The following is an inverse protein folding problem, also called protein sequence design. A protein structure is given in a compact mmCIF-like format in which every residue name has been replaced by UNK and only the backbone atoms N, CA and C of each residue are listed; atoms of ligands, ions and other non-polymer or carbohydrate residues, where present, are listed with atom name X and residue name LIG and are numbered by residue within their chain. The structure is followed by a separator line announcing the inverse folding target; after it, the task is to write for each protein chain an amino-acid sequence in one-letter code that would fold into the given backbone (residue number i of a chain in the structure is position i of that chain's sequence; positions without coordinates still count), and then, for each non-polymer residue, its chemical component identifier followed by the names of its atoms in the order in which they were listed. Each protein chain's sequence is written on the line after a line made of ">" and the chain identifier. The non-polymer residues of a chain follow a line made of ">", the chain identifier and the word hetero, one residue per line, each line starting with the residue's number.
data_IF_337272869475
#
_entry.id   IF_337272869475
#
_cell.length_a   1.000
_cell.length_b   1.000
_cell.length_c   1.000
_cell.angle_alpha   90.00
_cell.angle_beta   90.00
_cell.angle_gamma   90.00
#
_symmetry.space_group_name_H-M   'P 1'
#
loop_
_entity.id
_entity.type
_entity.pdbx_description
1 polymer ?
#
# COMPACT_ATOMS: atom_id res chain seq x y z
N UNK A 1 24.73 -34.05 -6.06
CA UNK A 1 24.01 -33.01 -6.46
C UNK A 1 22.51 -33.05 -7.69
N UNK A 2 21.39 -33.25 -7.05
CA UNK A 2 20.22 -33.56 -6.98
C UNK A 2 19.28 -31.74 -7.09
N UNK A 3 18.84 -31.66 -8.18
CA UNK A 3 17.97 -30.50 -8.29
C UNK A 3 16.91 -30.90 -7.88
N UNK A 4 16.74 -30.48 -7.01
CA UNK A 4 15.05 -30.32 -6.88
C UNK A 4 14.19 -29.18 -7.42
N UNK A 5 13.42 -29.36 -8.57
CA UNK A 5 12.43 -28.75 -9.24
C UNK A 5 11.03 -28.68 -8.50
N UNK A 6 10.90 -27.62 -7.95
CA UNK A 6 9.88 -26.99 -7.56
C UNK A 6 8.47 -27.74 -8.58
N UNK A 7 7.65 -28.19 -8.17
CA UNK A 7 6.57 -28.10 -8.89
C UNK A 7 5.52 -26.89 -9.03
N UNK A 8 5.50 -26.16 -9.80
CA UNK A 8 4.67 -25.13 -10.51
C UNK A 8 3.67 -25.69 -10.14
N UNK A 9 2.75 -26.11 -8.99
CA UNK A 9 1.23 -26.44 -9.16
C UNK A 9 0.34 -25.11 -10.01
N UNK A 10 0.14 -25.23 -10.98
CA UNK A 10 -0.58 -24.79 -11.77
C UNK A 10 -2.26 -25.12 -11.73
N UNK A 11 -3.03 -24.38 -10.86
CA UNK A 11 -3.75 -24.75 -10.29
C UNK A 11 -5.00 -24.22 -11.37
N UNK A 12 -4.74 -24.99 -12.38
CA UNK A 12 -5.96 -24.79 -13.66
C UNK A 12 -7.80 -24.90 -12.88
N UNK A 13 -7.84 -23.65 -12.60
CA UNK A 13 -9.18 -23.41 -12.00
C UNK A 13 -9.79 -23.38 -13.49
N UNK A 14 -10.22 -24.49 -14.23
CA UNK A 14 -11.07 -23.98 -15.12
C UNK A 14 -12.49 -23.68 -14.89
N UNK A 15 -12.58 -22.36 -15.09
CA UNK A 15 -14.07 -21.63 -15.11
C UNK A 15 -15.63 -22.65 -15.49
N UNK A 16 -15.63 -23.89 -14.93
CA UNK A 16 -16.65 -24.34 -14.63
C UNK A 16 -17.26 -23.89 -13.56
N UNK A 17 -18.57 -22.51 -14.17
CA UNK A 17 -18.97 -22.31 -13.11
C UNK A 17 -20.09 -23.21 -12.40
N UNK A 18 -19.87 -23.78 -11.70
CA UNK A 18 -20.46 -25.52 -10.78
C UNK A 18 -21.77 -24.32 -10.65
N UNK A 19 -22.93 -24.18 -11.00
CA UNK A 19 -24.30 -23.93 -10.58
C UNK A 19 -24.93 -24.74 -9.76
N UNK A 20 -24.18 -25.95 -9.45
CA UNK A 20 -25.16 -26.74 -9.07
C UNK A 20 -25.14 -26.69 -7.21
N UNK A 21 -24.03 -25.98 -6.62
CA UNK A 21 -24.42 -26.05 -5.18
C UNK A 21 -24.95 -24.64 -4.77
N UNK A 22 -25.62 -23.70 -5.00
CA UNK A 22 -25.75 -22.41 -4.34
C UNK A 22 -27.43 -21.97 -4.67
N UNK A 23 -28.47 -23.35 -5.21
CA UNK A 23 -29.71 -22.99 -5.06
C UNK A 23 -30.49 -21.99 -4.49
N UNK A 24 -30.19 -22.76 -3.25
CA UNK A 24 -30.71 -21.79 -1.60
C UNK A 24 -30.18 -20.70 -1.63
N UNK A 25 -28.92 -20.33 -1.59
CA UNK A 25 -28.84 -18.66 -1.25
C UNK A 25 -29.21 -17.66 -2.27
N UNK A 26 -29.56 -18.48 -3.48
CA UNK A 26 -29.58 -17.51 -4.62
C UNK A 26 -31.24 -17.09 -4.48
N UNK A 27 -32.21 -17.93 -4.28
CA UNK A 27 -33.53 -18.02 -4.41
C UNK A 27 -34.22 -17.69 -2.90
N UNK A 28 -33.55 -18.21 -2.04
CA UNK A 28 -34.34 -18.01 -0.66
C UNK A 28 -34.62 -16.64 -0.19
N UNK A 29 -35.95 -16.34 0.61
CA UNK A 29 -36.49 -15.03 0.72
C UNK A 29 -35.79 -14.85 1.79
N UNK A 30 -35.48 -13.14 2.14
CA UNK A 30 -34.83 -12.71 2.89
C UNK A 30 -34.63 -12.78 4.20
N UNK A 31 -35.96 -13.58 5.03
CA UNK A 31 -36.52 -13.79 6.24
C UNK A 31 -35.48 -15.11 6.42
N UNK A 32 -34.80 -15.97 5.42
CA UNK A 32 -34.25 -17.06 5.43
C UNK A 32 -32.98 -17.24 5.25
N UNK A 33 -32.34 -15.51 5.06
CA UNK A 33 -30.96 -15.30 4.78
C UNK A 33 -30.24 -14.88 5.88
N UNK A 34 -28.85 -15.47 6.62
CA UNK A 34 -27.87 -14.74 7.46
C UNK A 34 -26.77 -14.07 6.67
N UNK A 35 -26.69 -12.68 6.87
CA UNK A 35 -25.25 -12.38 6.23
C UNK A 35 -24.05 -11.97 7.64
N UNK A 36 -23.41 -12.68 7.27
CA UNK A 36 -21.57 -12.38 7.71
C UNK A 36 -20.98 -10.98 6.95
N UNK A 37 -20.03 -10.56 7.48
CA UNK A 37 -18.95 -10.18 7.17
C UNK A 37 -18.00 -10.86 7.93
N UNK A 38 -17.10 -11.69 6.66
CA UNK A 38 -16.17 -12.59 7.19
C UNK A 38 -14.50 -11.96 6.83
N UNK A 39 -13.54 -11.54 8.09
CA UNK A 39 -12.23 -11.00 8.10
C UNK A 39 -11.30 -11.71 7.68
N UNK A 40 -10.57 -11.75 7.10
CA UNK A 40 -9.36 -12.95 6.77
C UNK A 40 -8.07 -12.03 7.26
N UNK A 41 -7.27 -12.43 7.97
CA UNK A 41 -6.13 -11.47 8.94
C UNK A 41 -5.08 -11.90 7.68
N UNK A 42 -4.32 -10.52 8.28
CA UNK A 42 -2.92 -10.69 7.22
C UNK A 42 -1.94 -12.19 7.45
N UNK A 43 -1.62 -12.24 5.69
CA UNK A 43 -0.74 -13.61 5.58
C UNK A 43 0.31 -12.96 5.23
N UNK A 44 1.30 -13.92 4.73
CA UNK A 44 3.04 -14.37 4.47
C UNK A 44 3.01 -13.30 3.13
N UNK A 45 2.43 -13.71 2.46
CA UNK A 45 2.97 -12.53 1.13
C UNK A 45 2.76 -10.69 1.24
N UNK A 46 3.52 -10.41 0.34
CA UNK A 46 3.41 -8.73 0.87
C UNK A 46 2.00 -8.21 0.66
N UNK A 47 1.18 -8.99 -0.59
CA UNK A 47 -0.15 -8.14 -1.09
C UNK A 47 -0.82 -8.91 -0.24
N UNK A 48 -1.33 -9.88 0.81
CA UNK A 48 -1.72 -10.37 1.80
C UNK A 48 -1.87 -9.69 3.44
N UNK A 49 -0.72 -8.62 3.23
CA UNK A 49 -0.32 -7.94 5.03
C UNK A 49 -1.70 -7.37 5.30
N UNK A 50 -2.93 -7.10 3.86
CA UNK A 50 -3.18 -5.56 4.51
C UNK A 50 -4.70 -6.74 4.65
N UNK A 51 -5.12 -8.06 5.13
CA UNK A 51 -5.74 -9.07 5.28
C UNK A 51 -6.75 -8.73 4.06
N UNK A 52 -8.05 -9.36 4.26
CA UNK A 52 -9.25 -9.48 3.12
C UNK A 52 -10.28 -9.38 4.04
N UNK A 53 -11.79 -9.00 3.04
CA UNK A 53 -13.06 -9.23 3.34
C UNK A 53 -13.37 -9.82 2.52
N UNK A 54 -15.00 -10.58 2.74
CA UNK A 54 -16.18 -11.70 2.30
C UNK A 54 -17.20 -11.14 3.00
N UNK A 55 -18.05 -11.19 1.98
CA UNK A 55 -19.85 -11.06 2.46
C UNK A 55 -19.91 -12.73 2.22
N UNK A 56 -20.56 -12.71 3.52
CA UNK A 56 -20.87 -14.15 3.07
C UNK A 56 -22.83 -14.26 3.39
N UNK A 57 -23.30 -15.22 2.84
CA UNK A 57 -24.75 -14.98 2.89
C UNK A 57 -24.84 -16.60 2.89
N UNK A 58 -25.65 -17.00 4.19
CA UNK A 58 -26.05 -18.04 4.54
C UNK A 58 -27.73 -18.55 4.46
N UNK A 59 -28.20 -19.47 4.01
CA UNK A 59 -29.69 -20.06 3.88
C UNK A 59 -29.83 -20.65 5.49
N UNK A 60 -30.82 -20.34 6.31
CA UNK A 60 -30.47 -20.67 7.11
C UNK A 60 -31.82 -22.21 7.23
N UNK A 61 -32.06 -22.15 6.29
CA UNK A 61 -33.06 -23.47 6.17
C UNK A 61 -32.75 -24.81 4.92
N UNK A 62 -31.39 -23.80 4.12
CA UNK A 62 -30.84 -25.29 3.48
C UNK A 62 -29.84 -25.41 4.08
N UNK A 63 -29.06 -24.32 5.31
CA UNK A 63 -27.70 -24.37 5.53
C UNK A 63 -26.60 -23.95 4.26
N UNK A 64 -27.14 -23.96 3.21
CA UNK A 64 -25.84 -23.41 2.15
C UNK A 64 -25.36 -22.17 2.06
N UNK A 65 -23.87 -21.89 2.01
CA UNK A 65 -23.57 -20.41 2.46
C UNK A 65 -22.45 -20.24 1.05
N UNK A 66 -22.48 -18.91 0.72
CA UNK A 66 -21.89 -18.46 -0.35
C UNK A 66 -21.14 -17.23 0.09
N UNK A 67 -19.31 -17.24 -0.08
CA UNK A 67 -18.67 -15.77 -0.14
C UNK A 67 -18.70 -15.28 -0.79
N UNK A 68 -18.89 -13.95 -0.83
CA UNK A 68 -18.48 -13.39 -2.10
C UNK A 68 -17.25 -12.12 -1.78
N UNK A 69 -16.22 -12.42 -2.46
CA UNK A 69 -14.93 -11.72 -2.81
C UNK A 69 -14.79 -10.41 -3.64
N UNK A 70 -14.61 -9.42 -3.46
CA UNK A 70 -13.75 -8.41 -4.19
C UNK A 70 -12.63 -8.42 -4.17
N UNK A 71 -11.78 -7.92 -5.47
CA UNK A 71 -10.83 -7.95 -5.39
C UNK A 71 -9.86 -9.10 -6.09
N UNK A 72 -10.39 -9.83 -6.54
CA UNK A 72 -9.87 -11.23 -7.39
C UNK A 72 -9.55 -10.74 -8.88
N UNK A 73 -8.46 -10.76 -9.57
CA UNK A 73 -7.72 -10.57 -10.32
C UNK A 73 -7.16 -11.90 -11.47
N UNK A 74 -6.57 -11.42 -12.48
CA UNK A 74 -6.58 -12.39 -13.34
C UNK A 74 -5.29 -12.28 -13.98
N UNK A 75 -4.18 -13.41 -13.07
CA UNK A 75 -2.66 -13.41 -13.79
C UNK A 75 -2.69 -14.33 -15.37
N UNK A 76 -3.51 -14.88 -15.87
CA UNK A 76 -3.25 -15.24 -17.28
C UNK A 76 -3.84 -14.27 -18.26
N UNK A 77 -4.30 -12.86 -17.91
CA UNK A 77 -3.99 -12.10 -18.60
C UNK A 77 -2.95 -11.39 -19.20
N UNK A 78 -2.40 -11.58 -20.34
CA UNK A 78 -1.33 -11.04 -20.87
C UNK A 78 -0.87 -9.50 -20.48
N UNK A 79 -2.11 -8.67 -20.27
CA UNK A 79 -2.00 -7.25 -20.04
C UNK A 79 -1.71 -6.38 -18.59
N UNK A 80 -1.71 -7.91 -17.98
CA UNK A 80 -2.14 -7.74 -16.63
C UNK A 80 -1.08 -6.72 -16.01
N UNK A 81 0.27 -7.00 -16.11
CA UNK A 81 1.24 -6.73 -15.84
C UNK A 81 1.65 -4.92 -16.07
N UNK A 82 1.38 -4.82 -17.11
CA UNK A 82 1.29 -3.52 -18.03
C UNK A 82 0.07 -2.53 -17.57
N UNK A 83 -1.18 -3.07 -17.21
CA UNK A 83 -2.04 -2.22 -17.04
C UNK A 83 -1.74 -2.13 -15.38
N UNK A 84 -1.23 -3.06 -14.39
CA UNK A 84 -0.86 -2.59 -13.24
C UNK A 84 0.02 -1.61 -13.35
N UNK A 85 1.06 -1.47 -13.70
CA UNK A 85 1.96 -0.36 -13.91
C UNK A 85 1.71 0.68 -14.23
N UNK A 86 0.54 0.73 -14.98
CA UNK A 86 -0.22 2.03 -16.00
C UNK A 86 -1.08 2.57 -14.26
N UNK A 87 -1.24 1.66 -13.23
CA UNK A 87 -2.47 2.00 -12.35
C UNK A 87 -3.78 1.84 -12.94
N UNK A 88 -4.13 1.34 -14.22
CA UNK A 88 -5.12 0.38 -15.15
C UNK A 88 -5.71 -0.68 -14.47
N UNK A 89 -6.22 -1.20 -13.23
CA UNK A 89 -6.47 -2.19 -12.27
C UNK A 89 -7.61 -2.56 -12.51
N UNK A 90 -8.07 -3.68 -13.52
CA UNK A 90 -9.18 -4.35 -14.10
C UNK A 90 -8.84 -5.40 -12.60
N UNK A 91 -10.24 -5.61 -11.57
CA UNK A 91 -10.14 -6.92 -11.01
C UNK A 91 -12.04 -6.97 -10.69
N UNK A 92 -11.79 -7.79 -10.27
CA UNK A 92 -13.54 -8.82 -10.34
C UNK A 92 -13.89 -9.12 -8.90
N UNK A 93 -15.50 -9.31 -9.01
CA UNK A 93 -15.86 -9.93 -7.72
C UNK A 93 -15.85 -11.44 -8.08
N UNK A 94 -16.14 -12.42 -7.21
CA UNK A 94 -16.06 -13.60 -7.22
C UNK A 94 -16.86 -14.33 -6.53
N UNK A 95 -17.56 -14.97 -6.47
CA UNK A 95 -17.93 -16.01 -5.04
C UNK A 95 -18.26 -17.38 -5.21
N UNK A 96 -17.59 -18.20 -3.96
CA UNK A 96 -17.07 -19.33 -4.11
C UNK A 96 -18.12 -19.77 -3.38
N UNK A 97 -17.76 -21.43 -2.74
CA UNK A 97 -18.59 -22.11 -1.40
C UNK A 97 -17.60 -21.78 0.07
N UNK A 98 -18.59 -21.01 1.01
CA UNK A 98 -17.92 -20.59 2.05
C UNK A 98 -16.57 -21.68 2.73
N UNK A 99 -16.79 -22.79 2.92
CA UNK A 99 -16.18 -23.66 3.41
C UNK A 99 -14.85 -23.72 2.77
N UNK A 100 -14.88 -23.88 1.44
CA UNK A 100 -13.59 -24.10 0.52
C UNK A 100 -12.79 -22.36 0.73
N UNK A 101 -13.50 -21.64 0.42
CA UNK A 101 -13.12 -20.11 0.58
C UNK A 101 -12.37 -20.23 1.90
N UNK A 102 -12.78 -20.51 3.22
CA UNK A 102 -12.63 -20.54 4.24
C UNK A 102 -11.08 -21.33 5.02
N UNK A 103 -11.39 -22.46 4.17
CA UNK A 103 -10.22 -23.64 4.66
C UNK A 103 -8.81 -23.26 3.63
N UNK A 104 -9.30 -22.51 2.47
CA UNK A 104 -7.73 -22.16 1.62
C UNK A 104 -7.16 -20.71 2.88
N UNK A 105 -7.61 -19.97 3.28
CA UNK A 105 -7.30 -19.29 4.80
C UNK A 105 -6.54 -19.60 5.97
N UNK A 106 -7.25 -20.63 6.45
CA UNK A 106 -6.55 -21.46 7.01
C UNK A 106 -5.63 -22.41 6.90
N UNK A 107 -5.48 -22.63 5.57
CA UNK A 107 -3.99 -23.67 5.39
C UNK A 107 -2.91 -22.71 5.56
N UNK A 108 -3.30 -21.35 4.95
CA UNK A 108 -2.42 -20.35 4.54
C UNK A 108 -1.92 -19.71 6.28
N UNK A 109 -2.62 -20.33 7.42
CA UNK A 109 -2.43 -19.69 9.17
C UNK A 109 -2.71 -18.49 9.09
N UNK A 110 -3.88 -17.81 8.00
CA UNK A 110 -4.41 -16.46 8.71
C UNK A 110 -5.60 -16.62 9.23
N UNK A 111 -5.75 -16.10 10.28
CA UNK A 111 -7.15 -15.63 10.82
C UNK A 111 -8.48 -15.35 10.68
N UNK A 112 -9.54 -15.82 10.48
CA UNK A 112 -11.07 -15.76 10.15
C UNK A 112 -11.87 -15.18 11.41
N UNK A 113 -12.34 -14.27 11.28
CA UNK A 113 -13.34 -13.75 11.95
C UNK A 113 -14.30 -13.60 11.23
N UNK A 114 -15.49 -14.01 11.80
CA UNK A 114 -16.90 -14.19 11.44
C UNK A 114 -18.22 -13.13 11.95
N UNK A 115 -18.64 -12.10 11.64
CA UNK A 115 -19.26 -11.13 12.03
C UNK A 115 -21.10 -11.08 11.77
N UNK A 116 -21.65 -11.83 12.58
CA UNK A 116 -23.32 -11.76 12.16
C UNK A 116 -23.89 -10.76 12.03
N UNK A 117 -24.47 -9.87 10.92
CA UNK A 117 -24.58 -8.58 10.87
C UNK A 117 -26.26 -8.39 10.89
N UNK A 118 -27.04 -7.56 12.04
CA UNK A 118 -28.29 -6.95 12.04
C UNK A 118 -29.44 -6.60 10.85
N UNK A 119 -29.21 -7.53 10.12
CA UNK A 119 -29.80 -6.87 8.56
C UNK A 119 -31.08 -7.37 8.84
N UNK A 120 -32.34 -6.33 8.31
CA UNK A 120 -33.43 -7.34 8.17
C UNK A 120 -33.47 -7.79 6.94
N UNK A 121 -35.05 -8.69 6.77
CA UNK A 121 -35.03 -9.38 5.94
C UNK A 121 -34.86 -8.51 4.44
N UNK A 122 -35.42 -7.49 3.96
CA UNK A 122 -35.52 -6.93 3.11
C UNK A 122 -34.27 -6.34 2.87
N UNK A 123 -33.69 -5.78 4.29
CA UNK A 123 -31.77 -5.60 3.43
C UNK A 123 -30.88 -6.91 3.37
N UNK A 124 -31.12 -7.94 3.81
CA UNK A 124 -30.94 -9.34 3.47
C UNK A 124 -30.60 -9.45 2.09
N UNK A 125 -31.81 -9.63 1.38
CA UNK A 125 -32.44 -9.56 0.07
C UNK A 125 -31.75 -8.34 -0.64
N UNK A 126 -31.97 -7.67 -0.34
CA UNK A 126 -31.52 -6.52 -1.49
C UNK A 126 -29.97 -6.43 -1.65
N UNK A 127 -28.81 -7.04 -0.24
CA UNK A 127 -27.76 -6.77 -0.53
C UNK A 127 -27.51 -8.17 -1.27
N UNK A 128 -28.05 -9.72 -1.21
CA UNK A 128 -27.89 -10.81 -1.89
C UNK A 128 -27.92 -10.42 -3.52
N UNK A 129 -29.27 -9.88 -3.90
CA UNK A 129 -29.18 -8.99 -5.34
C UNK A 129 -28.33 -8.18 -5.96
N UNK A 130 -28.07 -7.34 -5.25
CA UNK A 130 -26.70 -6.82 -5.18
C UNK A 130 -25.68 -7.09 -5.79
N UNK A 131 -25.12 -7.98 -4.90
CA UNK A 131 -24.10 -9.16 -5.38
C UNK A 131 -24.30 -10.06 -6.47
N UNK A 132 -25.39 -10.62 -6.53
CA UNK A 132 -25.62 -11.37 -7.58
C UNK A 132 -25.33 -10.36 -9.10
N UNK A 133 -26.31 -9.13 -8.88
CA UNK A 133 -26.52 -8.15 -10.44
C UNK A 133 -24.38 -8.26 -10.32
N UNK A 134 -23.80 -7.52 -9.71
CA UNK A 134 -22.58 -7.36 -9.51
C UNK A 134 -21.48 -8.93 -10.49
N UNK A 135 -22.22 -9.90 -10.04
CA UNK A 135 -21.54 -11.38 -10.86
C UNK A 135 -22.08 -11.71 -12.37
N UNK A 136 -22.72 -10.62 -12.50
CA UNK A 136 -23.58 -10.76 -13.87
C UNK A 136 -21.94 -10.21 -15.35
N UNK A 137 -21.77 -10.90 -16.09
CA UNK A 137 -20.66 -10.29 -16.97
C UNK A 137 -20.34 -9.05 -17.16
N UNK A 138 -21.16 -8.20 -17.47
CA UNK A 138 -21.41 -6.95 -17.58
C UNK A 138 -20.76 -6.07 -16.36
N UNK A 139 -20.80 -6.82 -15.00
CA UNK A 139 -21.03 -5.92 -13.94
C UNK A 139 -19.67 -6.49 -13.47
N UNK A 140 -19.37 -7.88 -13.61
CA UNK A 140 -18.28 -8.51 -13.11
C UNK A 140 -16.68 -8.20 -12.88
N UNK A 141 -16.34 -7.16 -13.37
CA UNK A 141 -15.20 -6.20 -13.60
C UNK A 141 -15.36 -4.95 -13.16
N UNK A 142 -14.03 -4.24 -12.08
CA UNK A 142 -14.43 -2.86 -11.56
C UNK A 142 -13.13 -2.38 -11.69
N UNK A 143 -12.94 -1.15 -11.87
CA UNK A 143 -11.56 -0.17 -11.64
C UNK A 143 -11.27 -0.14 -9.84
N UNK A 144 -10.08 -0.77 -9.75
CA UNK A 144 -9.60 -1.34 -8.38
C UNK A 144 -8.85 -0.40 -8.08
N UNK A 145 -8.66 0.08 -6.67
CA UNK A 145 -7.57 1.03 -5.76
C UNK A 145 -7.94 0.56 -4.59
N UNK A 146 -6.34 0.70 -4.33
CA UNK A 146 -5.82 0.58 -2.82
C UNK A 146 -6.49 0.97 -2.08
N UNK A 147 -6.85 1.49 -2.00
CA UNK A 147 -7.33 2.95 -0.86
C UNK A 147 -8.71 3.04 -0.81
N UNK A 148 -9.39 2.97 -2.04
CA UNK A 148 -9.73 3.60 -2.06
C UNK A 148 -11.73 2.88 -2.83
N UNK A 149 -11.21 2.05 -3.41
CA UNK A 149 -11.97 0.76 -4.70
C UNK A 149 -11.50 -0.65 -3.85
N UNK A 150 -11.09 -1.34 -2.78
CA UNK A 150 -10.99 -2.50 -2.71
C UNK A 150 -11.84 -3.48 -1.62
N UNK A 151 -11.13 -4.52 -1.50
CA UNK A 151 -12.23 -5.20 -1.00
C UNK A 151 -12.88 -5.48 0.20
N UNK A 152 -12.23 -4.32 0.72
CA UNK A 152 -13.13 -3.50 2.04
C UNK A 152 -14.05 -2.73 1.59
N UNK A 153 -13.59 -1.62 0.61
CA UNK A 153 -14.15 -0.39 0.37
C UNK A 153 -15.95 -0.96 -0.18
N UNK A 154 -15.56 -1.86 -0.60
CA UNK A 154 -16.69 -2.61 -2.00
C UNK A 154 -17.72 -3.22 -0.73
N UNK A 155 -17.01 -3.66 0.05
CA UNK A 155 -18.29 -4.34 0.93
C UNK A 155 -19.15 -3.47 2.14
N UNK A 156 -17.92 -2.12 2.42
CA UNK A 156 -18.49 -1.17 3.13
C UNK A 156 -19.49 -0.18 2.38
N UNK A 157 -19.34 0.01 1.32
CA UNK A 157 -19.87 0.80 0.22
C UNK A 157 -21.39 -0.04 0.10
N UNK A 158 -21.04 -1.80 -0.18
CA UNK A 158 -22.29 -1.80 0.13
C UNK A 158 -22.98 -2.07 0.94
N UNK A 159 -22.56 -2.20 1.80
CA UNK A 159 -23.58 -2.34 3.49
C UNK A 159 -23.84 -1.23 3.68
N UNK A 160 -23.38 -0.13 3.50
CA UNK A 160 -23.85 1.33 3.82
C UNK A 160 -25.05 1.43 2.67
N UNK A 161 -24.98 1.15 1.74
CA UNK A 161 -25.99 1.37 0.54
C UNK A 161 -27.37 0.20 1.16
N UNK A 162 -27.30 -0.91 1.49
CA UNK A 162 -28.78 -1.22 2.13
C UNK A 162 -28.75 -1.37 3.48
N UNK A 163 -28.09 -0.85 3.84
CA UNK A 163 -28.51 0.33 5.48
C UNK A 163 -29.16 1.83 4.94
N UNK A 164 -29.32 2.45 3.97
CA UNK A 164 -29.83 3.39 3.83
C UNK A 164 -28.96 4.72 3.75
N UNK A 165 -27.37 4.30 3.89
CA UNK A 165 -26.76 5.35 4.16
C UNK A 165 -26.26 5.40 5.62
N UNK A 166 -26.99 4.90 6.40
CA UNK A 166 -26.51 4.91 8.12
C UNK A 166 -25.24 4.98 8.22
N UNK A 167 -24.25 4.12 7.15
CA UNK A 167 -22.50 3.67 8.25
C UNK A 167 -21.91 4.58 7.87
N UNK A 168 -22.26 5.21 6.86
CA UNK A 168 -20.91 6.69 6.36
C UNK A 168 -21.23 7.65 6.98
N UNK A 169 -22.30 8.49 8.00
CA UNK A 169 -21.94 9.38 8.64
C UNK A 169 -21.35 9.31 10.25
N UNK A 170 -21.45 8.18 10.46
CA UNK A 170 -20.98 7.40 11.97
C UNK A 170 -19.72 7.67 11.45
N UNK A 171 -19.16 6.35 10.50
CA UNK A 171 -17.94 6.72 10.38
C UNK A 171 -16.97 8.23 9.80
N UNK A 172 -17.44 8.81 9.17
CA UNK A 172 -17.36 10.09 8.90
C UNK A 172 -16.57 11.02 10.06
N UNK A 173 -17.90 11.13 10.79
CA UNK A 173 -17.43 11.86 12.07
C UNK A 173 -16.35 11.29 13.08
N UNK A 174 -16.00 10.38 12.92
CA UNK A 174 -15.06 9.75 13.41
C UNK A 174 -13.40 9.77 12.78
N UNK A 175 -12.70 10.25 13.73
CA UNK A 175 -11.46 10.41 13.26
C UNK A 175 -10.21 9.58 13.50
N UNK A 176 -9.76 8.84 12.26
CA UNK A 176 -8.73 7.75 12.51
C UNK A 176 -7.27 8.12 13.49
N UNK A 177 -6.65 7.07 13.93
CA UNK A 177 -5.77 7.53 14.26
C UNK A 177 -4.51 7.61 13.34
N UNK A 178 -4.57 7.16 12.61
CA UNK A 178 -3.11 6.88 11.42
C UNK A 178 -3.93 7.64 10.00
N UNK A 179 -2.75 7.88 8.76
CA UNK A 179 -2.72 8.18 7.84
C UNK A 179 -2.32 6.59 6.86
N UNK A 180 -2.62 6.93 5.61
CA UNK A 180 -3.08 5.51 4.47
C UNK A 180 -1.27 5.26 5.06
N UNK A 181 0.27 6.11 4.84
CA UNK A 181 1.16 5.72 4.82
C UNK A 181 1.75 4.75 6.15
N UNK A 182 0.89 5.33 7.24
CA UNK A 182 1.27 4.47 8.62
C UNK A 182 0.84 3.67 8.55
N UNK A 183 -0.26 2.95 8.23
CA UNK A 183 -0.77 2.15 7.96
C UNK A 183 -0.34 1.13 6.97
N UNK A 184 0.09 1.70 5.89
CA UNK A 184 0.81 0.66 4.80
C UNK A 184 2.05 0.11 5.57
N UNK A 185 2.87 1.11 5.86
CA UNK A 185 4.40 0.88 6.46
C UNK A 185 3.62 0.28 7.91
N UNK A 186 2.97 0.33 8.70
CA UNK A 186 2.27 -0.41 10.08
C UNK A 186 2.68 -2.37 9.60
N UNK A 187 2.03 -2.19 8.59
CA UNK A 187 1.41 -3.80 8.23
C UNK A 187 2.43 -4.02 7.23
N UNK A 188 3.51 -3.52 6.46
CA UNK A 188 4.47 -4.05 5.27
C UNK A 188 5.98 -3.98 6.52
N UNK A 189 5.77 -3.68 7.95
CA UNK A 189 6.96 -3.90 8.32
C UNK A 189 7.89 -4.78 8.74
N UNK A 190 7.25 -6.07 8.86
CA UNK A 190 7.96 -7.56 8.44
C UNK A 190 8.70 -7.77 7.03
N UNK A 191 8.06 -7.09 6.39
CA UNK A 191 8.98 -6.96 4.63
C UNK A 191 9.58 -5.75 4.58
N UNK A 192 11.11 -5.21 4.80
CA UNK A 192 11.24 -4.19 4.91
C UNK A 192 11.56 -4.00 3.09
N UNK A 193 11.74 -4.83 2.18
CA UNK A 193 12.28 -4.51 1.43
C UNK A 193 11.16 -4.43 -0.29
N UNK A 194 10.21 -4.55 1.26
CA UNK A 194 8.64 -4.14 -0.18
C UNK A 194 8.28 -2.32 0.51
N UNK A 195 8.27 -2.77 1.82
CA UNK A 195 7.76 -1.68 2.92
C UNK A 195 8.88 -0.12 2.13
N UNK A 196 10.05 -0.14 2.40
CA UNK A 196 11.07 0.98 1.94
C UNK A 196 10.39 1.68 0.32
N UNK A 197 10.21 0.98 -0.62
CA UNK A 197 9.92 1.45 -1.99
C UNK A 197 8.32 1.83 -2.25
N UNK A 198 7.69 1.41 -1.19
CA UNK A 198 6.36 2.10 -0.97
C UNK A 198 6.21 2.85 -0.49
N UNK A 199 6.94 3.61 0.69
CA UNK A 199 7.16 4.18 1.45
C UNK A 199 7.64 5.84 0.47
N UNK A 200 8.65 5.68 -0.06
CA UNK A 200 9.55 6.16 -0.77
C UNK A 200 8.68 6.26 -1.93
N UNK A 201 7.75 5.47 -2.45
CA UNK A 201 6.86 5.68 -3.64
C UNK A 201 5.36 6.64 -3.67
N UNK A 202 4.98 6.24 -2.05
CA UNK A 202 3.78 7.26 -1.67
C UNK A 202 4.09 8.80 -1.44
N UNK A 203 3.18 9.31 -2.11
CA UNK A 203 3.27 10.45 -2.58
C UNK A 203 2.32 11.79 -0.89
N UNK A 204 2.17 12.80 -0.75
CA UNK A 204 1.54 13.51 0.18
C UNK A 204 0.05 13.33 0.14
N UNK A 205 -0.56 12.82 -0.78
CA UNK A 205 -2.14 12.18 -0.65
C UNK A 205 -2.46 11.11 0.33
N UNK A 206 -1.01 10.30 0.57
CA UNK A 206 -0.77 9.60 1.76
C UNK A 206 -1.19 9.73 3.12
N UNK A 207 -0.70 11.02 3.19
CA UNK A 207 -0.14 11.23 4.71
C UNK A 207 -1.33 12.49 5.13
N UNK A 208 -2.25 12.32 4.44
CA UNK A 208 -3.70 13.09 4.94
C UNK A 208 -3.84 12.45 6.50
N UNK A 209 -4.80 13.02 7.47
CA UNK A 209 -5.70 12.96 8.47
C UNK A 209 -6.57 12.01 7.87
N UNK A 210 -6.59 10.99 8.02
CA UNK A 210 -8.24 10.19 7.82
C UNK A 210 -9.26 10.29 8.73
N UNK A 211 -10.83 10.28 8.55
CA UNK A 211 -11.78 9.42 9.01
C UNK A 211 -11.67 8.32 9.12
N UNK A 212 -12.35 7.64 9.93
CA UNK A 212 -12.59 5.86 10.04
C UNK A 212 -13.21 5.07 9.02
N UNK A 213 -13.87 6.24 8.23
CA UNK A 213 -14.79 5.94 7.09
C UNK A 213 -13.75 5.45 5.89
N UNK A 214 -12.68 6.15 5.63
CA UNK A 214 -11.71 6.00 5.15
C UNK A 214 -10.30 5.10 5.37
N UNK A 215 -10.21 4.61 6.71
CA UNK A 215 -9.75 4.16 7.57
C UNK A 215 -9.86 2.77 7.20
N UNK A 216 -11.18 2.47 6.85
CA UNK A 216 -12.16 1.13 6.39
C UNK A 216 -11.55 0.54 4.81
N UNK A 217 -10.51 1.18 4.43
CA UNK A 217 -9.95 0.42 3.49
C UNK A 217 -9.19 -0.74 3.90
N UNK A 218 -9.00 -0.67 5.06
CA UNK A 218 -8.33 -1.83 6.01
C UNK A 218 -9.69 -2.89 6.51
N UNK A 219 -9.70 -4.38 5.81
CA UNK A 219 -10.48 -5.42 6.80
C UNK A 219 -10.44 -5.27 7.84
N UNK A 220 -9.22 -5.43 8.53
CA UNK A 220 -9.36 -5.36 9.91
C UNK A 220 -9.64 -4.00 11.07
N UNK A 221 -9.58 -2.88 10.28
CA UNK A 221 -10.31 -1.88 10.83
C UNK A 221 -11.84 -1.91 10.32
N UNK A 222 -12.17 -2.31 9.18
CA UNK A 222 -13.82 -2.60 8.54
C UNK A 222 -14.31 -2.90 9.85
N UNK A 223 -14.21 -4.50 10.28
CA UNK A 223 -14.38 -5.46 11.17
C UNK A 223 -15.02 -4.67 12.42
N UNK A 224 -13.20 -3.76 13.04
CA UNK A 224 -13.07 -2.79 13.87
C UNK A 224 -15.08 -2.14 14.36
N UNK A 225 -14.47 -1.54 13.22
CA UNK A 225 -15.63 -0.35 13.47
C UNK A 225 -16.69 -0.31 13.33
N UNK A 226 -17.37 -1.83 12.72
CA UNK A 226 -18.52 -2.27 12.39
C UNK A 226 -19.05 -2.70 13.90
N UNK A 227 -18.07 -2.76 14.86
CA UNK A 227 -18.62 -3.58 16.03
C UNK A 227 -19.35 -2.00 16.97
N UNK A 228 -18.74 -1.05 16.83
CA UNK A 228 -19.44 0.23 17.25
C UNK A 228 -20.65 0.76 16.89
N UNK A 229 -20.99 0.21 15.64
CA UNK A 229 -22.20 0.94 14.20
C UNK A 229 -23.38 0.26 15.18
N UNK A 230 -24.48 1.58 15.24
CA UNK A 230 -25.86 1.24 15.69
C UNK A 230 -26.63 1.38 14.67
N UNK A 231 -27.53 0.80 14.09
CA UNK A 231 -28.82 0.84 13.68
C UNK A 231 -30.11 0.67 13.99
N UNK A 232 -30.70 1.47 13.17
CA UNK A 232 -32.67 1.29 13.57
C UNK A 232 -32.97 -0.37 13.59
N UNK A 233 -33.78 -0.38 14.90
CA UNK A 233 -34.29 -1.31 15.29
C UNK A 233 -35.73 -1.36 14.40
N UNK A 234 -35.96 -0.79 13.69
CA UNK A 234 -37.64 -0.52 12.88
C UNK A 234 -38.48 -0.28 13.72
N UNK A 235 -38.26 -0.14 15.47
CA UNK A 235 -39.56 0.25 16.37
C UNK A 235 -39.07 1.61 17.09
N UNK A 236 -37.97 2.33 16.36
CA UNK A 236 -37.97 3.87 16.96
C UNK A 236 -36.81 3.52 17.70
N UNK A 237 -36.00 2.69 18.26
CA UNK A 237 -34.76 2.57 18.95
C UNK A 237 -33.44 1.95 17.66
N UNK A 238 -32.43 1.90 18.72
CA UNK A 238 -31.02 1.54 17.90
C UNK A 238 -30.77 0.15 18.46
N UNK A 239 -30.68 -1.00 17.32
CA UNK A 239 -29.79 -1.67 17.88
C UNK A 239 -28.72 -2.29 17.19
N UNK A 240 -27.43 -2.97 17.29
CA UNK A 240 -26.10 -3.14 17.49
C UNK A 240 -25.92 -3.77 15.82
N UNK A 241 -25.15 -3.19 14.90
CA UNK A 241 -25.31 -3.83 13.35
C UNK A 241 -24.71 -5.23 13.94
N UNK A 242 -22.83 -5.52 14.42
CA UNK A 242 -22.99 -6.92 15.01
C UNK A 242 -23.62 -7.60 15.85
N UNK A 243 -24.27 -8.40 15.95
CA UNK A 243 -25.35 -9.10 16.82
C UNK A 243 -24.08 -10.00 17.59
N UNK A 244 -23.48 -10.85 16.60
CA UNK A 244 -22.29 -12.15 17.03
C UNK A 244 -21.27 -12.27 16.46
N UNK A 245 -20.26 -12.47 17.42
CA UNK A 245 -18.96 -12.33 16.17
C UNK A 245 -18.50 -13.46 16.85
N UNK A 246 -17.76 -14.64 15.54
CA UNK A 246 -16.61 -15.69 16.08
C UNK A 246 -15.80 -15.61 15.61
N UNK A 247 -14.45 -15.70 16.05
CA UNK A 247 -12.95 -16.01 16.08
C UNK A 247 -13.47 -17.54 15.35
N UNK A 248 -13.18 -18.06 14.48
CA UNK A 248 -12.84 -19.02 13.56
C UNK A 248 -11.65 -19.82 14.21
N UNK A 249 -10.35 -19.01 13.59
CA UNK A 249 -9.18 -19.10 13.80
C UNK A 249 -8.13 -17.56 14.28
N UNK A 250 -7.57 -18.08 15.07
CA UNK A 250 -6.67 -16.90 15.21
C UNK A 250 -5.44 -17.33 14.42
N UNK A 251 -4.50 -15.89 14.24
CA UNK A 251 -3.64 -15.91 12.89
C UNK A 251 -2.30 -16.74 13.79
N UNK A 252 -1.80 -17.31 13.16
CA UNK A 252 -0.20 -18.47 13.48
C UNK A 252 0.52 -17.31 12.88
N UNK A 253 0.72 -16.06 12.50
CA UNK A 253 1.57 -15.18 12.19
C UNK A 253 2.06 -14.07 12.90
N UNK A 254 2.72 -13.76 12.54
CA UNK A 254 3.51 -12.53 13.43
C UNK A 254 2.40 -11.22 13.75
N UNK A 255 1.81 -10.74 14.29
CA UNK A 255 0.69 -9.78 13.97
C UNK A 255 1.65 -8.59 13.56
N UNK A 256 0.88 -7.46 12.63
CA UNK A 256 1.01 -6.10 12.91
C UNK A 256 1.52 -5.70 13.96
N UNK A 257 2.75 -4.83 14.36
CA UNK A 257 2.70 -3.93 15.20
C UNK A 257 1.80 -2.74 15.45
N UNK A 258 2.05 -2.09 16.51
CA UNK A 258 0.43 -1.34 16.87
C UNK A 258 0.53 -0.25 16.21
N UNK A 259 2.10 -0.09 16.02
CA UNK A 259 2.65 1.39 15.27
C UNK A 259 3.31 1.45 13.88
N UNK A 260 3.48 2.47 13.12
CA UNK A 260 4.59 2.20 12.10
C UNK A 260 5.62 2.39 12.27
N UNK A 261 6.81 1.43 11.91
CA UNK A 261 7.97 1.80 12.03
C UNK A 261 9.01 3.06 11.95
N UNK A 262 9.89 3.35 13.17
CA UNK A 262 10.71 4.57 12.85
C UNK A 262 11.37 4.27 11.96
N UNK A 263 11.33 5.27 10.62
CA UNK A 263 12.50 5.47 9.64
C UNK A 263 13.34 6.58 9.56
N UNK A 264 13.61 7.17 10.44
CA UNK A 264 13.99 8.34 10.38
C UNK A 264 15.35 8.16 11.10
N UNK A 265 15.89 7.40 11.99
CA UNK A 265 16.90 7.28 12.71
C UNK A 265 17.70 6.19 11.83
N UNK A 266 17.24 5.03 11.07
CA UNK A 266 17.95 4.02 10.43
C UNK A 266 18.58 4.31 8.81
N UNK A 267 17.32 5.60 8.60
CA UNK A 267 17.92 5.73 7.26
C UNK A 267 18.78 6.93 7.51
N UNK A 268 18.48 8.16 8.52
CA UNK A 268 19.47 8.96 8.76
C UNK A 268 20.96 8.77 9.23
N UNK A 269 21.25 7.41 9.81
CA UNK A 269 21.86 6.82 10.40
C UNK A 269 22.88 6.22 8.73
N UNK A 270 22.28 5.70 8.03
CA UNK A 270 22.83 5.28 6.74
C UNK A 270 23.17 6.42 5.74
N UNK A 271 22.41 7.46 5.70
CA UNK A 271 22.86 8.39 4.93
C UNK A 271 23.78 9.41 5.62
N UNK A 272 24.10 9.59 6.62
CA UNK A 272 25.53 9.82 7.67
C UNK A 272 26.39 9.05 6.87
N UNK A 273 26.71 8.18 7.29
CA UNK A 273 27.39 6.91 7.36
C UNK A 273 28.06 7.43 5.92
N UNK A 274 26.79 6.71 4.65
CA UNK A 274 27.52 6.71 2.94
C UNK A 274 28.37 8.63 2.95
N UNK A 275 27.19 9.34 3.21
CA UNK A 275 28.38 10.87 2.96
C UNK A 275 29.74 11.22 3.74
N UNK A 276 29.87 10.50 5.13
CA UNK A 276 31.24 10.63 5.90
C UNK A 276 31.91 9.58 5.23
N UNK A 277 31.66 9.03 4.53
CA UNK A 277 32.60 7.86 3.98
C UNK A 277 33.25 8.34 2.41
N UNK A 278 32.14 9.01 1.83
CA UNK A 278 32.55 9.22 0.60
C UNK A 278 33.20 10.91 1.00
N UNK A 279 33.37 11.64 2.08
CA UNK A 279 34.13 12.71 2.28
C UNK A 279 35.49 12.44 2.52
N UNK A 280 35.07 11.33 3.24
CA UNK A 280 36.57 10.83 3.62
C UNK A 280 37.82 10.03 2.92
N UNK A 281 36.70 8.93 1.69
CA UNK A 281 37.75 8.90 0.62
C UNK A 281 38.21 9.58 -0.36
N UNK A 282 37.47 10.64 -0.52
CA UNK A 282 37.76 11.95 -1.35
C UNK A 282 39.68 12.01 -1.50
N UNK A 283 39.99 12.45 -0.15
CA UNK A 283 41.44 12.96 -0.48
C UNK A 283 42.24 11.26 -0.34
N UNK A 284 41.81 10.53 0.39
CA UNK A 284 42.82 9.16 0.44
C UNK A 284 42.34 7.72 -0.53
N UNK A 285 41.52 7.73 -1.12
CA UNK A 285 40.97 6.74 -1.96
C UNK A 285 39.67 7.11 -3.22
N UNK A 286 40.73 8.13 -4.22
CA UNK A 286 39.67 8.92 -4.98
C UNK A 286 38.89 7.72 -5.90
N UNK A 287 39.51 6.22 -6.08
CA UNK A 287 38.75 5.67 -7.04
C UNK A 287 37.61 5.06 -5.94
N UNK A 288 37.43 4.66 -4.64
CA UNK A 288 36.34 4.49 -3.84
C UNK A 288 35.58 5.80 -3.90
N UNK A 289 35.51 7.01 -3.93
CA UNK A 289 34.95 8.31 -3.80
C UNK A 289 33.66 8.02 -5.06
N UNK A 290 34.90 8.27 -6.48
CA UNK A 290 33.95 7.77 -7.72
C UNK A 290 33.07 6.80 -7.26
N UNK A 291 33.50 5.58 -7.18
CA UNK A 291 32.86 4.58 -7.48
C UNK A 291 31.66 4.81 -6.15
N UNK A 292 31.70 4.75 -5.20
CA UNK A 292 30.35 5.62 -4.99
C UNK A 292 29.30 6.58 -4.90
N UNK A 293 29.85 7.64 -5.49
CA UNK A 293 29.71 9.29 -6.23
C UNK A 293 28.59 8.15 -7.15
N UNK A 294 29.60 7.74 -8.07
CA UNK A 294 28.85 7.37 -9.48
C UNK A 294 27.70 6.22 -8.68
N UNK A 295 27.51 5.36 -8.21
CA UNK A 295 26.72 4.59 -7.76
C UNK A 295 25.28 4.74 -7.10
N UNK A 296 25.29 6.03 -5.84
CA UNK A 296 24.69 7.07 -5.48
C UNK A 296 23.80 7.38 -6.42
N UNK A 297 24.64 8.26 -7.78
CA UNK A 297 23.87 9.18 -8.23
C UNK A 297 23.33 7.99 -9.62
N UNK A 298 23.61 7.03 -9.79
CA UNK A 298 22.67 6.15 -10.87
C UNK A 298 21.77 5.24 -10.05
N UNK A 299 21.84 5.34 -8.78
CA UNK A 299 20.59 4.69 -7.95
C UNK A 299 19.40 6.32 -7.61
N UNK A 300 19.83 7.12 -7.45
CA UNK A 300 19.19 8.78 -7.33
C UNK A 300 18.12 8.64 -8.99
N UNK A 301 19.35 8.78 -9.72
CA UNK A 301 18.41 8.92 -11.24
C UNK A 301 17.43 7.91 -11.33
N UNK A 302 17.82 6.41 -11.25
CA UNK A 302 17.08 5.43 -11.21
C UNK A 302 15.44 6.02 -10.59
N UNK A 303 15.41 5.89 -9.38
CA UNK A 303 14.52 6.22 -8.69
C UNK A 303 13.78 7.68 -8.72
N UNK A 304 14.80 8.93 -9.15
CA UNK A 304 13.69 10.23 -10.04
C UNK A 304 13.09 9.42 -10.79
N UNK A 305 13.64 8.84 -11.63
CA UNK A 305 12.67 8.35 -13.04
C UNK A 305 11.44 7.79 -12.37
N UNK A 306 11.68 7.09 -12.09
CA UNK A 306 10.25 6.22 -11.95
C UNK A 306 9.41 6.90 -10.72
N UNK A 307 9.67 7.86 -9.64
CA UNK A 307 8.73 8.62 -9.12
C UNK A 307 8.49 9.40 -10.55
N UNK A 308 9.23 10.16 -10.86
CA UNK A 308 8.63 10.91 -12.20
C UNK A 308 7.46 10.01 -12.92
N UNK A 309 7.97 9.23 -13.49
CA UNK A 309 6.92 8.23 -14.25
C UNK A 309 5.79 7.65 -13.63
N UNK A 310 5.82 7.28 -12.27
CA UNK A 310 4.60 7.29 -11.45
C UNK A 310 3.94 8.48 -10.92
N UNK A 311 4.18 9.63 -11.47
CA UNK A 311 3.23 10.69 -11.13
C UNK A 311 3.00 11.25 -12.73
N UNK A 312 3.64 11.07 -13.82
CA UNK A 312 3.46 11.92 -15.11
C UNK A 312 2.67 10.81 -16.18
N UNK A 313 3.22 9.63 -15.85
CA UNK A 313 2.72 8.67 -16.99
C UNK A 313 1.86 7.20 -16.09
N UNK A 314 1.03 7.87 -14.72
CA UNK A 314 0.79 6.67 -14.49
C UNK A 314 -0.73 7.19 -13.47
N UNK A 315 -1.97 6.52 -13.49
CA UNK A 315 -2.84 6.68 -12.61
C UNK A 315 -2.55 6.34 -11.47
N UNK A 316 -1.45 5.87 -10.37
CA UNK A 316 -1.31 5.46 -9.16
C UNK A 316 -1.34 7.19 -8.61
N UNK A 317 -2.53 7.68 -8.22
CA UNK A 317 -2.37 9.10 -7.61
C UNK A 317 -1.90 9.06 -6.47
N UNK A 318 -1.56 7.75 -5.69
CA UNK A 318 -1.36 7.86 -3.94
C UNK A 318 0.23 8.24 -4.16
N UNK A 319 1.12 8.05 -5.50
CA UNK A 319 2.25 8.67 -5.45
C UNK A 319 2.66 9.60 -6.22
N UNK A 320 1.61 10.73 -6.93
CA UNK A 320 1.27 11.80 -7.31
C UNK A 320 2.12 12.80 -6.53
N UNK A 321 2.81 13.70 -6.81
CA UNK A 321 3.20 15.11 -6.36
C UNK A 321 4.05 14.79 -5.06
N UNK A 322 5.04 13.48 -5.63
CA UNK A 322 6.35 13.24 -4.38
C UNK A 322 7.17 13.56 -4.71
N UNK A 323 7.58 14.48 -3.62
CA UNK A 323 7.97 15.16 -2.45
C UNK A 323 9.43 14.66 -2.45
N UNK A 324 10.00 13.72 -2.60
CA UNK A 324 11.22 12.78 -2.83
C UNK A 324 11.76 13.22 -4.11
N UNK A 325 11.09 13.20 -4.79
CA UNK A 325 11.78 14.20 -6.12
C UNK A 325 12.82 15.45 -5.69
N UNK A 326 12.84 16.22 -4.75
CA UNK A 326 13.59 17.04 -4.38
C UNK A 326 14.68 16.24 -4.33
N UNK A 327 15.01 15.16 -3.61
CA UNK A 327 16.57 14.28 -3.70
C UNK A 327 16.57 13.18 -4.36
N UNK A 328 15.88 12.66 -4.95
CA UNK A 328 15.85 11.86 -5.52
C UNK A 328 15.18 12.23 -7.49
N UNK A 329 15.86 12.53 -8.76
CA UNK A 329 15.46 12.93 -9.49
C UNK A 329 16.47 12.60 -10.72
N UNK A 330 15.70 12.66 -12.15
CA UNK A 330 16.40 12.38 -13.25
C UNK A 330 17.66 13.05 -13.47
N UNK A 331 18.08 14.22 -12.92
CA UNK A 331 19.05 15.11 -13.28
C UNK A 331 20.63 14.60 -12.94
N UNK A 332 20.17 13.73 -11.81
CA UNK A 332 21.66 12.83 -11.12
C UNK A 332 22.37 12.12 -12.34
N UNK A 333 22.17 11.94 -13.19
CA UNK A 333 22.15 10.64 -14.37
C UNK A 333 23.67 11.57 -14.90
N UNK A 334 23.08 13.33 -15.04
CA UNK A 334 23.98 14.39 -16.02
C UNK A 334 25.19 14.43 -14.75
N UNK A 335 25.04 14.01 -13.54
CA UNK A 335 26.54 14.16 -12.89
C UNK A 335 27.39 13.03 -12.80
N UNK A 336 26.90 11.88 -13.19
CA UNK A 336 27.83 11.04 -13.31
C UNK A 336 29.62 11.25 -13.71
N UNK A 337 29.30 11.76 -14.92
CA UNK A 337 30.83 11.95 -15.57
C UNK A 337 31.35 12.93 -15.25
N UNK A 338 30.67 13.73 -14.11
CA UNK A 338 31.52 15.02 -13.53
C UNK A 338 31.88 14.27 -12.25
N UNK A 339 31.35 13.12 -11.21
CA UNK A 339 31.97 12.39 -10.49
C UNK A 339 32.95 11.45 -10.55
N UNK A 340 32.81 10.99 -11.85
CA UNK A 340 33.91 10.01 -12.16
C UNK A 340 34.99 11.08 -12.67
N UNK A 341 34.97 12.23 -12.99
CA UNK A 341 36.44 13.05 -13.48
C UNK A 341 36.75 13.58 -12.33
N UNK A 342 36.06 13.78 -10.81
CA UNK A 342 36.63 14.35 -9.68
C UNK A 342 37.23 13.07 -9.05
N UNK A 343 36.99 11.83 -9.11
CA UNK A 343 37.67 11.24 -8.96
C UNK A 343 38.91 10.58 -9.29
N UNK A 344 39.02 11.14 -10.54
CA UNK A 344 40.38 11.39 -11.27
C UNK A 344 41.08 12.81 -10.95
N UNK A 345 40.97 13.18 -9.67
CA UNK A 345 41.41 14.54 -9.59
C UNK A 345 41.23 15.62 -10.64
N UNK A 346 40.32 15.94 -11.41
CA UNK A 346 39.72 16.89 -12.40
C UNK A 346 38.27 17.17 -11.74
N UNK A 347 38.46 18.51 -12.40
CA UNK A 347 37.08 19.64 -12.20
C UNK A 347 35.85 19.13 -12.67
N UNK A 348 35.23 18.99 -11.70
CA UNK A 348 33.78 18.53 -12.27
C UNK A 348 33.00 19.69 -13.08
N UNK A 349 33.21 20.65 -13.40
CA UNK A 349 32.91 21.35 -14.65
C UNK A 349 32.24 22.45 -13.80
N UNK A 350 31.35 23.98 -14.60
CA UNK A 350 31.03 24.94 -13.98
C UNK A 350 29.33 24.18 -14.02
N UNK A 351 28.87 23.45 -14.98
CA UNK A 351 27.55 22.95 -15.05
C UNK A 351 27.28 22.24 -14.01
N UNK A 352 28.38 20.90 -13.46
CA UNK A 352 28.41 19.92 -12.54
C UNK A 352 28.00 20.99 -11.14
N UNK A 353 28.88 22.06 -11.06
CA UNK A 353 28.91 22.46 -9.88
C UNK A 353 27.95 23.14 -9.75
N UNK A 354 26.88 24.05 -10.78
CA UNK A 354 25.41 24.89 -10.33
C UNK A 354 24.36 23.83 -10.58
N UNK A 355 24.28 22.45 -11.03
CA UNK A 355 23.41 21.19 -10.91
C UNK A 355 23.66 21.02 -9.29
N UNK A 356 24.54 20.82 -8.71
CA UNK A 356 24.82 20.24 -8.07
C UNK A 356 24.31 21.32 -6.46
N UNK A 357 24.57 22.34 -6.59
CA UNK A 357 24.19 23.88 -5.96
C UNK A 357 22.53 23.53 -6.37
N UNK A 358 21.72 23.90 -7.26
CA UNK A 358 20.13 23.57 -7.15
C UNK A 358 20.25 22.23 -6.28
N UNK A 359 20.50 21.20 -5.97
CA UNK A 359 20.30 19.94 -6.22
C UNK A 359 19.89 20.30 -4.14
N UNK A 360 21.25 20.49 -3.82
CA UNK A 360 21.55 21.39 -2.36
C UNK A 360 20.16 21.89 -1.91
N UNK A 361 19.90 22.98 -2.67
CA UNK A 361 19.00 24.05 -2.18
C UNK A 361 17.84 23.03 -2.39
N UNK A 362 17.47 22.40 -3.27
CA UNK A 362 15.92 21.49 -3.34
C UNK A 362 16.23 20.38 -2.19
N UNK A 363 17.26 19.90 -1.50
CA UNK A 363 17.07 19.07 -0.88
C UNK A 363 17.13 19.90 0.70
N UNK A 364 17.72 21.38 1.27
CA UNK A 364 17.20 22.05 1.88
C UNK A 364 16.10 22.42 2.11
N UNK A 365 15.24 23.02 0.86
CA UNK A 365 13.95 23.17 0.52
C UNK A 365 13.26 21.85 1.66
N UNK A 366 12.84 21.25 0.88
CA UNK A 366 12.59 19.63 1.63
C UNK A 366 12.41 19.26 2.92
N UNK A 367 13.56 19.59 3.67
CA UNK A 367 14.49 19.90 5.33
C UNK A 367 13.14 21.02 5.97
N UNK A 368 13.56 22.47 5.05
CA UNK A 368 12.86 23.11 5.73
C UNK A 368 10.97 23.40 5.40
N UNK A 369 10.84 22.41 4.89
CA UNK A 369 9.25 22.37 4.80
C UNK A 369 9.07 21.36 5.80
N UNK A 370 9.49 20.46 6.51
CA UNK A 370 9.11 19.94 7.24
C UNK A 370 9.24 20.92 8.42
N UNK A 371 9.90 21.84 9.15
CA UNK A 371 9.62 22.40 10.38
C UNK A 371 8.63 23.90 9.84
N UNK A 372 8.53 23.88 9.02
CA UNK A 372 6.97 24.65 8.94
C UNK A 372 5.56 24.17 8.98
N UNK A 373 4.98 25.02 9.60
CA UNK A 373 3.65 24.47 9.61
C UNK A 373 2.80 24.50 8.42
N UNK A 374 2.28 23.01 8.33
CA UNK A 374 1.38 22.72 7.04
C UNK A 374 2.61 21.49 6.28
N UNK A 375 3.38 20.78 6.70
CA UNK A 375 4.27 20.21 6.10
C UNK A 375 3.33 18.94 5.06
N UNK A 376 3.61 18.62 3.95
CA UNK A 376 2.72 18.11 3.08
C UNK A 376 3.06 16.81 3.04
N UNK A 377 4.19 15.67 3.14
CA UNK A 377 4.64 14.59 3.30
C UNK A 377 5.50 14.21 4.18
N UNK A 378 4.68 13.00 4.51
CA UNK A 378 6.28 12.42 5.77
C UNK A 378 7.38 11.78 4.94
N UNK A 379 8.21 12.35 4.65
CA UNK A 379 9.35 11.83 3.94
C UNK A 379 10.48 12.08 4.17
N UNK A 380 10.55 12.53 5.57
CA UNK A 380 12.49 13.25 6.17
C UNK A 380 12.74 12.31 6.21
N UNK A 381 12.59 10.73 6.34
CA UNK A 381 13.72 9.92 6.61
C UNK A 381 14.78 9.63 5.31
N UNK A 382 13.61 10.03 4.39
CA UNK A 382 14.34 9.89 2.51
C UNK A 382 15.25 11.23 2.70
N UNK A 383 14.71 12.17 2.98
CA UNK A 383 15.80 13.41 2.80
C UNK A 383 17.25 13.50 4.01
N UNK A 384 16.66 12.99 5.35
CA UNK A 384 18.06 12.37 5.99
C UNK A 384 18.90 11.81 5.05
N UNK A 385 18.81 10.74 4.73
CA UNK A 385 19.25 9.85 3.92
C UNK A 385 20.09 10.39 2.76
N UNK A 386 19.64 11.08 1.68
CA UNK A 386 19.77 11.62 0.77
C UNK A 386 21.27 13.08 0.79
N UNK A 387 20.31 13.89 1.66
CA UNK A 387 21.10 15.05 2.36
C UNK A 387 22.80 14.92 2.26
N UNK A 388 23.08 14.04 3.34
CA UNK A 388 24.70 13.71 3.42
C UNK A 388 25.42 13.19 2.14
N UNK A 389 24.82 12.64 1.42
CA UNK A 389 25.17 12.31 0.26
C UNK A 389 25.67 13.50 -1.30
N UNK A 390 24.50 14.23 -1.12
CA UNK A 390 24.55 15.44 -1.97
C UNK A 390 25.87 16.03 -1.56
N UNK A 391 25.46 16.32 -0.23
CA UNK A 391 26.82 17.73 0.71
C UNK A 391 28.21 16.50 0.08
N UNK A 392 28.42 15.24 0.38
CA UNK A 392 29.41 14.92 -0.12
C UNK A 392 29.73 15.23 -1.42
N UNK A 393 29.16 14.99 -2.94
CA UNK A 393 29.06 15.04 -3.78
C UNK A 393 29.42 16.55 -4.46
N UNK A 394 28.69 17.74 -3.63
CA UNK A 394 29.06 19.08 -3.44
C UNK A 394 30.82 19.77 -2.87
N UNK A 395 30.74 18.97 -2.12
CA UNK A 395 32.11 19.30 -1.67
C UNK A 395 33.06 18.29 -2.77
N UNK A 396 32.94 17.80 -3.26
CA UNK A 396 33.90 16.59 -4.11
C UNK A 396 34.04 17.31 -6.03
N UNK A 397 32.68 18.10 -5.88
CA UNK A 397 32.73 18.85 -7.72
C UNK A 397 33.68 20.42 -7.17
N UNK A 398 33.29 21.04 -5.89
CA UNK A 398 33.99 22.41 -6.34
C UNK A 398 35.43 22.14 -6.07
N UNK A 399 35.97 22.82 -6.86
CA UNK A 399 37.83 22.73 -6.70
C UNK A 399 38.16 23.00 -5.37
N UNK A 400 39.25 22.12 -5.22
CA UNK A 400 39.80 22.83 -4.03
C UNK A 400 40.37 23.99 -4.27
N UNK A 401 40.63 24.56 -2.83
CA UNK A 401 41.18 26.51 -3.12
C UNK A 401 42.68 25.69 -2.64
N UNK A 402 43.79 25.96 -3.55
CA UNK A 402 44.97 25.70 -3.60
C UNK A 402 45.09 26.73 -2.20
N UNK A 403 45.26 26.13 -1.45
CA UNK A 403 46.29 26.85 0.27
C UNK A 403 47.75 27.92 -1.00
N UNK A 404 47.39 28.93 -1.23
CA UNK A 404 48.13 29.68 -1.39
C UNK A 404 49.50 29.87 -0.25
N UNK A 405 50.45 28.55 -0.89
CA UNK A 405 52.35 28.77 0.18
C UNK A 405 52.34 29.73 -0.37
N UNK A 406 52.72 30.60 0.53
CA UNK A 406 53.41 32.22 0.34
C UNK A 406 54.65 31.28 0.42
N UNK A 407 55.19 31.44 -1.15
CA UNK A 407 56.76 31.70 -1.67
C UNK A 407 57.71 32.79 -1.03
N UNK A 408 58.01 33.00 0.18
CA UNK A 408 58.74 33.59 1.21
C UNK A 408 59.83 33.07 0.87
#
# INVERSE_FOLDING_TARGET
>A
MRRTLFPLCAVLLGLCVTIGARAGVLTAPGEDLEVSLVTYGPGAIYWERFGHDAIRIRDRVSGESGDFNYGVFDFEDSTFLWNFARGHMRYMIDAGSSDINQQDYLDMGRSVLEQHLALSAAQAARLRDFLLWNLRPENLSYDYDYLTSNCSTRIRDALNSVLGGALQPVLTARRAPMTYRQQIDRLMAAQPYMMLPMDLGMGPSTDRSLNEWQESFLPMVLARELRSVRIPDGHGGLKALVYSELEIAPNKLQPPGALPPNLELPLGIAGLALGLVMLASRARLPALYAFLAVAYLLVAGVLGTVLLALWTLTTHYAAWDNANLLVFNPFAFVLITAAWRSGKGRDGGRLAQTLVGVQLAAAFLGLLLHVLPGGTQQNLPWLLFATPAWLALAAGLWPRRESATSNT
#
